data_IF_145367756546
#
_entry.id   IF_145367756546
#
_cell.length_a   1.000
_cell.length_b   1.000
_cell.length_c   1.000
_cell.angle_alpha   90.00
_cell.angle_beta   90.00
_cell.angle_gamma   90.00
#
_symmetry.space_group_name_H-M   'P 1'
#
loop_
_entity.id
_entity.type
_entity.pdbx_description
1 polymer ?
#
# COMPACT_ATOMS: atom_id res chain seq x y z
N UNK A 1 -3.65 4.52 4.55
CA UNK A 1 -2.46 2.87 4.98
C UNK A 1 -3.16 2.96 5.90
N UNK A 2 -3.35 3.28 7.37
CA UNK A 2 -3.87 3.23 8.55
C UNK A 2 -4.84 2.38 8.50
N UNK A 3 -5.85 3.08 7.65
CA UNK A 3 -7.15 2.44 7.69
C UNK A 3 -7.46 0.82 7.04
N UNK A 4 -6.65 0.92 6.21
CA UNK A 4 -6.17 -0.42 5.11
C UNK A 4 -5.74 -1.19 6.56
N UNK A 5 -3.99 -1.37 7.02
CA UNK A 5 -3.73 -1.99 8.05
C UNK A 5 -4.78 -2.33 8.76
N UNK A 6 -5.14 -1.32 9.82
CA UNK A 6 -6.37 -1.72 10.51
C UNK A 6 -7.85 -2.87 10.19
N UNK A 7 -7.74 -2.73 8.77
CA UNK A 7 -9.05 -3.83 8.51
C UNK A 7 -8.62 -4.88 7.92
N UNK A 8 -7.04 -5.20 7.70
CA UNK A 8 -6.73 -6.55 7.44
C UNK A 8 -6.17 -6.90 8.46
N UNK A 9 -5.94 -6.63 10.04
CA UNK A 9 -5.26 -6.66 10.84
C UNK A 9 -6.76 -7.82 11.49
N UNK A 10 -8.08 -6.48 11.80
CA UNK A 10 -9.47 -7.38 12.10
C UNK A 10 -9.73 -8.84 11.38
N UNK A 11 -9.75 -8.58 9.82
CA UNK A 11 -9.91 -9.72 9.14
C UNK A 11 -9.16 -10.96 9.83
N UNK A 12 -8.06 -10.31 9.66
CA UNK A 12 -7.00 -12.05 10.08
C UNK A 12 -7.24 -12.12 12.21
N UNK A 13 -7.82 -11.51 13.00
CA UNK A 13 -8.01 -11.90 14.25
C UNK A 13 -9.29 -12.25 14.20
N UNK A 14 -9.80 -12.15 13.21
CA UNK A 14 -10.95 -13.21 12.54
C UNK A 14 -11.19 -14.56 11.94
N UNK A 15 -10.19 -14.62 11.35
CA UNK A 15 -9.39 -15.96 10.74
C UNK A 15 -8.54 -16.45 12.28
N UNK A 16 -8.24 -16.28 12.95
CA UNK A 16 -7.27 -16.63 13.67
C UNK A 16 -8.48 -16.98 14.80
N UNK A 17 -9.19 -16.60 15.54
CA UNK A 17 -10.49 -17.45 15.96
C UNK A 17 -11.15 -18.49 15.49
N UNK A 18 -11.19 -18.86 14.20
CA UNK A 18 -11.19 -20.17 13.68
C UNK A 18 -10.95 -21.38 14.56
N UNK A 19 -11.74 -21.95 14.47
CA UNK A 19 -11.31 -23.51 15.72
C UNK A 19 -11.57 -24.68 15.00
N UNK A 20 -10.63 -25.07 13.68
CA UNK A 20 -10.76 -26.43 12.69
C UNK A 20 -11.14 -27.67 13.84
N UNK A 21 -12.12 -28.42 13.23
CA UNK A 21 -12.21 -29.51 13.54
C UNK A 21 -12.27 -31.06 12.66
N UNK A 22 -11.88 -30.40 11.21
CA UNK A 22 -11.72 -31.20 10.43
C UNK A 22 -10.45 -31.20 9.68
N UNK A 23 -9.99 -32.43 8.82
CA UNK A 23 -8.55 -31.50 7.96
C UNK A 23 -9.42 -30.68 7.08
N UNK A 24 -10.39 -30.50 6.41
CA UNK A 24 -11.16 -29.75 5.39
C UNK A 24 -11.46 -28.08 5.96
N UNK A 25 -11.85 -28.02 7.75
CA UNK A 25 -11.78 -27.27 8.19
C UNK A 25 -10.68 -26.16 8.33
N UNK A 26 -9.44 -26.58 8.48
CA UNK A 26 -8.29 -26.62 8.67
C UNK A 26 -7.36 -25.80 6.75
N UNK A 27 -7.87 -26.74 6.26
CA UNK A 27 -7.62 -26.58 4.78
C UNK A 27 -8.19 -24.64 4.18
N UNK A 28 -9.22 -24.64 4.62
CA UNK A 28 -10.71 -23.92 4.84
C UNK A 28 -9.84 -22.64 5.06
N UNK A 29 -9.61 -23.06 6.31
CA UNK A 29 -8.79 -21.65 6.72
C UNK A 29 -7.58 -21.32 6.32
N UNK A 30 -6.58 -21.68 5.66
CA UNK A 30 -5.74 -21.50 5.12
C UNK A 30 -5.79 -20.99 3.71
N UNK A 31 -7.02 -21.28 3.08
CA UNK A 31 -7.46 -20.47 2.15
C UNK A 31 -7.78 -19.12 2.57
N UNK A 32 -8.65 -18.69 3.32
CA UNK A 32 -9.05 -17.23 3.91
C UNK A 32 -7.94 -16.82 4.10
N UNK A 33 -6.71 -17.10 4.74
CA UNK A 33 -5.90 -16.77 5.06
C UNK A 33 -4.75 -16.54 3.99
N UNK A 34 -4.95 -16.99 2.97
CA UNK A 34 -3.46 -16.99 1.60
C UNK A 34 -4.76 -15.32 1.11
N UNK A 35 -6.52 -15.83 0.96
CA UNK A 35 -6.70 -14.84 0.01
C UNK A 35 -6.53 -13.11 1.03
N UNK A 36 -6.86 -13.36 2.26
CA UNK A 36 -6.48 -11.65 2.71
C UNK A 36 -5.24 -11.66 2.52
N UNK A 37 -4.32 -12.18 2.68
CA UNK A 37 -2.85 -11.43 2.63
C UNK A 37 -2.66 -11.09 0.79
N UNK A 38 -3.20 -11.83 -0.15
CA UNK A 38 -3.30 -11.45 -1.52
C UNK A 38 -4.16 -9.97 -1.71
N UNK A 39 -4.90 -10.24 -1.25
CA UNK A 39 -5.99 -8.62 -1.52
C UNK A 39 -4.91 -7.79 -0.89
N UNK A 40 -4.69 -7.66 0.49
CA UNK A 40 -3.91 -6.58 1.38
C UNK A 40 -2.60 -6.79 0.68
N UNK A 41 -2.09 -7.53 -0.45
CA UNK A 41 -1.04 -7.10 -1.39
C UNK A 41 -1.50 -6.26 -2.55
N UNK A 42 -2.31 -6.46 -2.66
CA UNK A 42 -3.22 -6.22 -4.50
C UNK A 42 -3.32 -4.83 -4.16
N UNK A 43 -4.10 -4.65 -2.94
CA UNK A 43 -4.28 -3.06 -2.39
C UNK A 43 -2.64 -1.55 -2.07
N UNK A 44 -1.74 -3.07 -1.51
CA UNK A 44 -0.64 -1.96 -1.00
C UNK A 44 0.05 -1.78 -2.71
N UNK A 45 -0.02 -2.29 -3.63
CA UNK A 45 0.97 -2.19 -4.67
C UNK A 45 -0.03 -1.34 -5.35
N UNK A 46 -1.28 -1.22 -5.77
CA UNK A 46 -2.41 -0.20 -6.29
C UNK A 46 -2.00 1.38 -5.54
N UNK A 47 -1.64 1.20 -3.69
CA UNK A 47 -1.28 2.02 -3.35
C UNK A 47 0.24 3.01 -4.29
N UNK A 48 0.97 2.06 -4.32
CA UNK A 48 2.43 2.69 -4.64
C UNK A 48 2.15 2.85 -5.76
N UNK A 49 1.61 2.17 -6.71
CA UNK A 49 1.27 2.68 -8.33
C UNK A 49 0.53 4.36 -8.11
N UNK A 50 -0.28 4.87 -7.19
CA UNK A 50 -0.84 5.81 -7.36
C UNK A 50 0.11 6.90 -6.96
N UNK A 51 0.77 6.43 -5.77
CA UNK A 51 2.31 7.51 -5.29
C UNK A 51 3.08 7.89 -6.43
N UNK A 52 3.57 6.84 -7.12
CA UNK A 52 4.30 6.92 -8.13
C UNK A 52 3.97 7.98 -9.05
N UNK A 53 2.76 7.53 -9.40
CA UNK A 53 2.42 8.33 -10.37
C UNK A 53 1.88 9.72 -10.15
N UNK A 54 1.60 10.38 -9.00
CA UNK A 54 0.96 11.26 -8.37
C UNK A 54 2.89 12.26 -8.49
N UNK A 55 3.67 11.45 -7.86
CA UNK A 55 5.18 11.86 -8.00
C UNK A 55 5.40 12.32 -9.23
N UNK A 56 5.67 11.43 -10.40
CA UNK A 56 5.86 11.72 -11.62
C UNK A 56 5.37 12.69 -12.40
N UNK A 57 3.60 13.27 -12.02
CA UNK A 57 2.85 14.12 -12.33
C UNK A 57 3.32 15.56 -11.89
N UNK A 58 3.95 15.24 -10.96
CA UNK A 58 4.14 16.62 -10.27
C UNK A 58 5.97 17.18 -9.98
N UNK A 59 6.41 16.61 -10.45
CA UNK A 59 8.14 17.07 -10.51
C UNK A 59 8.54 18.05 -11.35
N UNK A 60 7.92 17.82 -12.65
CA UNK A 60 7.86 18.78 -13.80
C UNK A 60 7.32 20.41 -13.48
N UNK A 61 5.91 20.31 -12.41
CA UNK A 61 5.51 21.68 -12.09
C UNK A 61 6.48 21.95 -11.04
N UNK A 62 6.91 21.21 -9.86
CA UNK A 62 7.79 21.67 -8.95
C UNK A 62 8.93 22.45 -9.39
N UNK A 63 9.90 21.83 -10.08
CA UNK A 63 11.17 22.56 -10.80
C UNK A 63 10.81 23.55 -11.55
N UNK A 64 9.62 23.97 -12.08
CA UNK A 64 9.51 24.97 -13.18
C UNK A 64 9.22 26.24 -11.67
N UNK A 65 8.48 25.54 -10.86
CA UNK A 65 8.07 26.89 -9.80
C UNK A 65 9.55 27.19 -8.83
N UNK A 66 10.42 26.34 -9.13
CA UNK A 66 11.72 26.54 -8.73
C UNK A 66 12.42 27.45 -9.23
N UNK A 67 12.37 27.15 -10.48
CA UNK A 67 12.91 28.07 -11.28
C UNK A 67 12.64 29.38 -10.91
N UNK A 68 10.76 29.54 -11.53
CA UNK A 68 10.00 30.60 -11.02
C UNK A 68 11.06 31.79 -10.42
N UNK A 69 10.84 31.18 -8.88
CA UNK A 69 11.29 31.44 -7.49
C UNK A 69 12.60 31.78 -7.21
N UNK A 70 13.79 31.63 -8.35
CA UNK A 70 15.12 31.65 -8.54
C UNK A 70 15.43 30.91 -6.92
N UNK A 71 15.10 29.53 -6.95
CA UNK A 71 15.48 28.97 -5.89
C UNK A 71 16.24 27.35 -5.98
N UNK A 72 17.42 27.76 -7.10
CA UNK A 72 17.64 27.29 -7.95
C UNK A 72 18.96 25.62 -6.98
N UNK A 73 19.58 26.28 -5.99
CA UNK A 73 19.49 25.52 -4.87
C UNK A 73 19.43 24.16 -4.39
N UNK A 74 17.64 24.40 -4.58
CA UNK A 74 17.03 23.05 -4.27
C UNK A 74 16.56 22.28 -5.05
N UNK A 75 17.24 22.76 -6.48
CA UNK A 75 16.93 21.75 -7.58
C UNK A 75 17.08 19.90 -7.43
N UNK A 76 18.75 20.16 -6.89
CA UNK A 76 19.19 18.66 -6.57
C UNK A 76 18.92 17.87 -5.20
N UNK A 77 17.79 18.19 -4.89
CA UNK A 77 16.88 17.33 -3.51
C UNK A 77 15.89 17.01 -4.44
N UNK A 78 15.13 17.95 -5.61
CA UNK A 78 13.99 17.07 -6.08
C UNK A 78 14.13 15.90 -6.96
N UNK A 79 15.61 16.03 -7.89
CA UNK A 79 15.98 15.07 -8.51
C UNK A 79 17.12 14.22 -8.27
N UNK A 80 17.33 13.97 -7.25
CA UNK A 80 17.76 12.91 -5.99
C UNK A 80 16.15 11.80 -5.77
#
# INVERSE_FOLDING_TARGET
LQSLFIQFELNLARIYVLNPKTKEDAFNKSILWIKEHLEFMELVYGHIKAQENALIKNILPLEEKLKERKLDKWMERVRR
#
